data_IF_995537348793
#
_entry.id   IF_995537348793
#
_cell.length_a   1.000
_cell.length_b   1.000
_cell.length_c   1.000
_cell.angle_alpha   90.00
_cell.angle_beta   90.00
_cell.angle_gamma   90.00
#
_symmetry.space_group_name_H-M   'P 1'
#
loop_
_entity.id
_entity.type
_entity.pdbx_description
1 polymer ?
#
# COMPACT_ATOMS: atom_id res chain seq x y z
N UNK A 1 16.89 6.83 10.59
CA UNK A 1 16.03 6.53 9.76
C UNK A 1 16.43 4.65 9.46
N UNK A 2 14.97 3.94 9.52
CA UNK A 2 15.42 2.18 9.42
C UNK A 2 15.81 2.38 7.75
N UNK A 3 16.74 1.02 7.68
CA UNK A 3 17.66 1.10 6.59
C UNK A 3 16.66 -0.49 5.92
N UNK A 4 16.05 -0.40 6.11
CA UNK A 4 15.15 -1.64 5.12
C UNK A 4 13.84 -1.37 5.13
N UNK A 5 12.97 -1.25 4.06
CA UNK A 5 11.76 -0.80 3.72
C UNK A 5 11.00 -2.58 3.05
N UNK A 6 9.73 -2.82 3.55
CA UNK A 6 8.95 -3.40 2.95
C UNK A 6 7.63 -2.06 2.45
N UNK A 7 7.51 -2.42 1.24
CA UNK A 7 6.82 -1.86 0.60
C UNK A 7 5.79 -2.31 -0.56
N UNK A 8 4.32 -2.05 0.00
CA UNK A 8 3.12 -2.88 -0.31
C UNK A 8 2.17 -1.80 -1.06
N UNK A 9 1.42 -2.15 -2.18
CA UNK A 9 0.45 -1.63 -3.08
C UNK A 9 -1.01 -2.32 -2.38
N UNK A 10 -2.07 -1.67 -2.61
CA UNK A 10 -3.31 -2.14 -2.03
C UNK A 10 -4.42 -1.15 -2.56
N UNK A 11 -5.47 -1.09 -2.94
CA UNK A 11 -6.65 -0.65 -3.07
C UNK A 11 -8.00 -1.03 -2.01
N UNK A 12 -8.73 -0.56 -1.61
CA UNK A 12 -9.57 -0.50 -1.46
C UNK A 12 -10.02 -1.75 -1.05
N UNK A 13 -10.54 -2.58 -1.76
CA UNK A 13 -10.93 -4.27 -2.10
C UNK A 13 -10.28 -5.07 -1.61
N UNK A 14 -8.54 -4.66 -1.08
CA UNK A 14 -7.75 -5.58 -0.30
C UNK A 14 -7.13 -5.12 0.93
N UNK A 15 -8.12 -4.01 1.41
CA UNK A 15 -7.56 -3.10 2.82
C UNK A 15 -7.55 -4.16 4.37
N UNK A 16 -8.63 -4.89 4.26
CA UNK A 16 -8.20 -6.20 5.51
C UNK A 16 -7.23 -7.21 4.95
N UNK A 17 -6.83 -7.58 3.85
CA UNK A 17 -5.53 -8.17 3.84
C UNK A 17 -4.51 -7.53 3.92
N UNK A 18 -4.73 -6.65 3.74
CA UNK A 18 -3.33 -5.26 3.66
C UNK A 18 -3.24 -4.98 5.14
N UNK A 19 -4.31 -5.26 6.11
CA UNK A 19 -4.12 -4.85 7.56
C UNK A 19 -3.34 -6.06 8.24
N UNK A 20 -4.13 -7.19 7.96
CA UNK A 20 -3.27 -8.39 8.46
C UNK A 20 -1.94 -8.65 7.83
N UNK A 21 -1.56 -8.79 6.59
CA UNK A 21 -0.36 -7.99 6.09
C UNK A 21 0.68 -7.52 7.37
N UNK A 22 0.31 -6.55 7.58
CA UNK A 22 0.59 -5.18 8.72
C UNK A 22 1.12 -6.29 10.21
N UNK A 23 -0.14 -6.17 10.27
CA UNK A 23 -0.49 -7.11 11.78
C UNK A 23 0.31 -8.20 11.63
N UNK A 24 0.51 -9.30 10.99
CA UNK A 24 1.46 -10.08 10.83
C UNK A 24 2.79 -10.16 10.96
N UNK A 25 3.43 -9.05 9.84
CA UNK A 25 5.04 -8.38 9.93
C UNK A 25 5.14 -8.04 11.64
N UNK A 26 4.10 -7.28 11.98
CA UNK A 26 4.08 -6.46 13.84
C UNK A 26 4.15 -7.75 14.68
N UNK A 27 4.08 -8.56 14.24
CA UNK A 27 4.11 -10.28 15.87
C UNK A 27 5.56 -10.12 15.85
N UNK A 28 6.47 -9.66 14.62
CA UNK A 28 7.87 -10.50 15.07
C UNK A 28 8.87 -8.94 15.60
N UNK A 29 9.52 -9.17 16.50
CA UNK A 29 10.55 -8.39 16.69
C UNK A 29 11.25 -7.48 16.18
N UNK A 30 11.79 -8.21 15.20
CA UNK A 30 12.88 -7.42 13.87
C UNK A 30 11.39 -6.48 13.28
N UNK A 31 10.34 -6.70 13.40
CA UNK A 31 9.94 -5.15 12.38
C UNK A 31 10.11 -4.18 13.17
N UNK A 32 10.42 -3.85 14.15
CA UNK A 32 11.12 -2.66 14.87
C UNK A 32 12.24 -2.01 13.96
N UNK A 33 12.02 -2.88 12.90
CA UNK A 33 13.94 -2.00 12.43
C UNK A 33 13.60 -1.79 10.90
N UNK A 34 12.22 -2.51 10.28
CA UNK A 34 12.05 -2.33 9.48
C UNK A 34 11.03 -1.37 9.08
N UNK A 35 10.90 -0.47 8.30
CA UNK A 35 9.41 0.39 7.46
C UNK A 35 8.90 -0.42 6.46
N UNK A 36 7.62 -0.37 6.75
CA UNK A 36 6.39 -0.78 6.13
C UNK A 36 5.80 0.63 5.88
N UNK A 37 5.90 0.44 4.42
CA UNK A 37 5.45 1.98 3.44
C UNK A 37 4.45 1.46 2.77
N UNK A 38 3.10 2.21 2.37
CA UNK A 38 2.18 1.26 1.18
C UNK A 38 1.81 2.68 0.59
N UNK A 39 1.81 2.06 -0.82
CA UNK A 39 1.45 2.92 -2.43
C UNK A 39 -0.18 2.57 -2.25
N UNK A 40 -0.65 3.69 -2.01
CA UNK A 40 -2.14 3.84 -2.19
C UNK A 40 -2.55 3.93 -3.46
N UNK A 41 -3.26 3.09 -4.07
CA UNK A 41 -4.04 2.21 -5.64
C UNK A 41 -5.23 2.45 -5.33
N UNK A 42 -5.69 3.53 -4.82
CA UNK A 42 -7.42 3.60 -4.03
C UNK A 42 -8.05 3.38 -3.26
N UNK A 43 -7.04 3.73 -1.77
CA UNK A 43 -7.75 3.17 -0.40
C UNK A 43 -9.08 4.35 -0.13
N UNK A 44 -9.58 4.33 0.61
CA UNK A 44 -10.66 5.33 0.98
C UNK A 44 -9.88 6.20 2.40
N UNK A 45 -10.40 7.19 2.42
CA UNK A 45 -9.95 8.12 3.66
C UNK A 45 -10.01 7.70 4.74
N UNK A 46 -10.77 6.73 5.25
CA UNK A 46 -11.39 6.00 6.58
C UNK A 46 -10.28 5.10 6.75
N UNK A 47 -9.88 4.40 5.50
CA UNK A 47 -9.05 3.57 5.03
C UNK A 47 -7.24 3.61 5.26
N UNK A 48 -7.47 5.46 5.00
CA UNK A 48 -6.08 5.32 4.80
C UNK A 48 -5.38 6.16 6.32
N UNK A 49 -6.36 7.05 6.97
CA UNK A 49 -6.44 7.70 8.61
C UNK A 49 -6.07 6.14 9.34
N UNK A 50 -6.69 4.84 9.00
CA UNK A 50 -6.67 3.33 9.73
C UNK A 50 -5.18 3.23 9.89
N UNK A 51 -4.72 3.43 8.36
CA UNK A 51 -3.05 2.64 8.45
C UNK A 51 -2.36 4.24 8.94
N UNK A 52 -2.62 5.09 8.89
CA UNK A 52 -1.65 6.50 9.44
C UNK A 52 -1.10 6.24 10.79
N UNK A 53 -1.63 5.40 11.41
CA UNK A 53 -1.04 4.87 13.05
C UNK A 53 -0.42 3.87 12.84
N UNK A 54 -0.12 2.71 11.60
CA UNK A 54 0.44 1.63 11.64
C UNK A 54 1.37 1.38 10.97
N UNK A 55 1.54 2.21 9.96
CA UNK A 55 2.58 2.19 8.65
C UNK A 55 3.58 3.82 8.70
N UNK A 56 4.88 3.43 8.15
CA UNK A 56 5.80 4.63 8.24
C UNK A 56 5.44 5.73 7.48
N UNK A 57 4.85 5.09 6.25
CA UNK A 57 4.91 6.33 5.03
C UNK A 57 3.46 5.84 4.23
N UNK A 58 2.60 6.79 3.73
CA UNK A 58 1.79 6.13 2.29
C UNK A 58 2.05 7.09 1.77
N UNK A 59 1.68 6.88 0.51
CA UNK A 59 2.23 7.47 -1.08
C UNK A 59 1.11 7.13 -1.60
N UNK A 60 0.13 7.85 -2.45
CA UNK A 60 -0.78 7.67 -3.69
C UNK A 60 0.15 7.06 -4.91
N UNK A 61 0.15 6.07 -5.24
CA UNK A 61 0.53 5.63 -6.78
C UNK A 61 1.07 6.79 -8.25
N UNK A 62 1.60 7.10 -8.30
CA UNK A 62 1.62 7.96 -9.43
C UNK A 62 2.51 6.67 -10.26
N UNK A 63 1.38 6.77 -11.70
CA UNK A 63 2.68 6.80 -12.26
C UNK A 63 3.45 7.58 -13.84
N UNK A 64 4.89 7.53 -13.89
CA UNK A 64 5.22 8.25 -14.72
C UNK A 64 4.86 8.88 -16.13
N UNK A 65 4.45 7.45 -15.93
CA UNK A 65 4.00 7.21 -17.87
C UNK A 65 2.37 7.29 -18.14
N UNK A 66 2.17 7.55 -18.81
CA UNK A 66 0.68 7.92 -19.99
C UNK A 66 0.10 6.35 -19.76
N UNK A 67 -0.59 5.49 -18.62
CA UNK A 67 -1.07 4.27 -18.59
C UNK A 67 -2.43 4.34 -19.72
N UNK A 68 -2.66 3.04 -21.26
CA UNK A 68 -3.43 3.38 -21.60
C UNK A 68 -4.53 2.78 -21.08
N UNK A 69 -5.93 3.35 -21.44
CA UNK A 69 -7.07 3.30 -20.94
C UNK A 69 -7.76 1.94 -20.71
N UNK A 70 -7.38 1.52 -21.73
CA UNK A 70 -7.86 -0.34 -22.10
C UNK A 70 -7.43 -0.91 -20.82
N UNK A 71 -6.35 -0.73 -20.12
CA UNK A 71 -5.42 -1.19 -19.42
C UNK A 71 -6.09 -1.18 -17.49
N UNK A 72 -6.39 -0.15 -17.55
CA UNK A 72 -6.71 0.11 -16.14
C UNK A 72 -8.22 0.33 -15.96
N UNK A 73 -9.07 -0.21 -17.11
CA UNK A 73 -10.22 -0.42 -17.21
C UNK A 73 -11.38 0.49 -16.14
N UNK A 74 -11.15 1.73 -16.35
CA UNK A 74 -11.65 3.23 -15.91
C UNK A 74 -10.72 3.16 -14.47
N UNK A 75 -10.02 2.73 -14.07
CA UNK A 75 -9.02 2.68 -12.62
C UNK A 75 -8.33 3.96 -12.48
N UNK A 76 -7.60 4.54 -11.81
CA UNK A 76 -6.28 5.29 -11.30
C UNK A 76 -5.87 4.53 -11.70
N UNK A 77 -5.01 3.29 -11.59
CA UNK A 77 -4.25 2.42 -11.27
C UNK A 77 -4.05 1.23 -12.34
N UNK A 78 -2.81 0.51 -12.86
CA UNK A 78 -2.45 -0.55 -13.41
C UNK A 78 -3.16 -1.74 -12.53
N UNK A 79 -4.40 -2.76 -12.49
CA UNK A 79 -4.33 -3.69 -12.10
C UNK A 79 -2.91 -4.38 -12.94
N UNK A 80 -2.19 -5.30 -11.75
CA UNK A 80 -1.18 -5.88 -12.20
C UNK A 80 -1.91 -7.13 -13.03
N UNK A 81 -1.57 -6.92 -14.46
CA UNK A 81 -2.22 -8.49 -15.04
C UNK A 81 -1.20 -9.03 -14.89
N UNK A 82 -1.64 -10.52 -14.20
CA UNK A 82 -1.07 -11.61 -14.50
C UNK A 82 -1.19 -11.99 -15.84
#
# INVERSE_FOLDING_TARGET
>A
MKSQAIVTLADSNYFDLLLELISSIKQFEQSKNIAICVLDAGLRDDQIQNLSNKVEIIKKANWDIEVPKFKVLGKEWLKSQV
#
